data_IF_744905150370
#
_entry.id   IF_744905150370
#
_cell.length_a   1.000
_cell.length_b   1.000
_cell.length_c   1.000
_cell.angle_alpha   90.00
_cell.angle_beta   90.00
_cell.angle_gamma   90.00
#
_symmetry.space_group_name_H-M   'P 1'
#
loop_
_entity.id
_entity.type
_entity.pdbx_description
1 polymer ?
#
# COMPACT_ATOMS: atom_id res chain seq x y z
N UNK A 1 2.55 -15.48 -0.54
CA UNK A 1 1.59 -15.21 0.04
C UNK A 1 0.73 -13.74 -0.53
N UNK A 2 -0.59 -13.52 -0.08
CA UNK A 2 -1.80 -12.61 -0.58
C UNK A 2 -2.04 -11.51 0.10
N UNK A 3 -2.09 -10.27 -0.68
CA UNK A 3 -2.33 -8.96 0.56
C UNK A 3 -3.46 -8.19 -0.34
N UNK A 4 -4.32 -7.61 0.53
CA UNK A 4 -4.97 -6.75 0.09
C UNK A 4 -3.79 -5.22 -0.14
N UNK A 5 -4.42 -4.46 -1.29
CA UNK A 5 -3.65 -3.21 -0.99
C UNK A 5 -4.68 -2.17 -1.29
N UNK A 6 -5.09 -0.89 -0.75
CA UNK A 6 -5.75 0.20 -0.87
C UNK A 6 -5.19 1.35 -1.00
N UNK A 7 -5.16 1.84 -2.40
CA UNK A 7 -4.60 2.92 -2.66
C UNK A 7 -5.89 4.50 -2.64
N UNK A 8 -5.35 5.65 -1.50
CA UNK A 8 -6.50 6.06 -1.56
C UNK A 8 -6.20 7.86 -2.45
N UNK A 9 -6.73 8.80 -2.84
CA UNK A 9 -6.86 9.89 -3.24
C UNK A 9 -6.05 9.65 -4.99
N UNK A 10 -4.78 10.81 -4.82
CA UNK A 10 -4.06 10.31 -5.81
C UNK A 10 -3.15 9.04 -6.24
N UNK A 11 -2.94 8.87 -5.09
CA UNK A 11 -2.22 6.93 -4.73
C UNK A 11 -3.75 5.65 -5.96
N UNK A 12 -4.55 6.20 -5.96
CA UNK A 12 -5.13 5.32 -7.20
C UNK A 12 -4.75 5.46 -8.38
N UNK A 13 -3.77 6.11 -8.88
CA UNK A 13 -3.29 6.04 -10.07
C UNK A 13 -2.27 5.22 -10.65
N UNK A 14 -1.98 4.68 -9.45
CA UNK A 14 -0.73 3.67 -9.62
C UNK A 14 -2.14 1.87 -9.42
N UNK A 15 -3.30 1.64 -9.57
CA UNK A 15 -3.94 0.42 -10.07
C UNK A 15 -5.15 1.48 -11.01
N UNK A 16 -4.51 1.37 -12.25
CA UNK A 16 -5.71 1.98 -12.92
C UNK A 16 -6.51 1.25 -13.71
N UNK A 17 -5.91 -0.22 -13.34
CA UNK A 17 -7.32 -1.15 -13.54
C UNK A 17 -8.37 -1.27 -12.66
N UNK A 18 -8.26 -1.13 -11.08
CA UNK A 18 -8.85 -1.04 -10.48
C UNK A 18 -9.84 -0.05 -10.46
N UNK A 19 -11.24 0.38 -10.56
CA UNK A 19 -12.32 1.39 -10.27
C UNK A 19 -12.04 2.35 -9.00
N UNK A 20 -11.77 0.88 -7.61
CA UNK A 20 -12.32 1.47 -6.56
C UNK A 20 -10.46 1.78 -5.49
N UNK A 21 -9.71 1.63 -6.66
CA UNK A 21 -8.42 1.23 -5.78
C UNK A 21 -7.62 0.28 -4.69
N UNK A 22 -8.66 -0.93 -4.77
CA UNK A 22 -8.12 -2.19 -4.12
C UNK A 22 -7.91 -2.84 -5.15
N UNK A 23 -6.71 -3.52 -4.89
CA UNK A 23 -6.24 -4.87 -5.26
C UNK A 23 -5.83 -6.11 -4.41
N UNK A 24 -5.87 -7.01 -4.69
CA UNK A 24 -5.26 -8.15 -4.14
C UNK A 24 -3.83 -8.65 -5.32
N UNK A 25 -2.98 -8.67 -4.38
CA UNK A 25 -1.41 -8.62 -4.65
C UNK A 25 -0.40 -10.07 -4.51
N UNK A 26 -0.07 -10.89 -5.37
CA UNK A 26 0.43 -12.09 -4.45
C UNK A 26 2.20 -11.56 -4.10
N UNK A 27 2.58 -11.77 -3.05
CA UNK A 27 3.57 -11.43 -2.38
C UNK A 27 5.16 -12.21 -1.54
N UNK A 28 6.11 -12.10 -1.98
CA UNK A 28 6.66 -12.93 -0.85
C UNK A 28 6.60 -12.80 0.35
N UNK A 29 6.95 -14.00 0.68
CA UNK A 29 6.98 -14.15 2.08
C UNK A 29 7.98 -13.38 2.88
N UNK A 30 7.57 -12.88 4.07
CA UNK A 30 8.84 -11.69 4.72
C UNK A 30 8.95 -10.71 3.81
N UNK A 31 8.20 -10.06 2.96
CA UNK A 31 8.35 -8.53 2.26
C UNK A 31 7.58 -7.66 3.05
N UNK A 32 7.99 -6.66 3.11
CA UNK A 32 7.74 -5.55 4.01
C UNK A 32 6.75 -4.43 3.68
N UNK A 33 6.47 -3.11 3.64
CA UNK A 33 5.32 -2.77 3.21
C UNK A 33 6.26 -1.57 2.31
N UNK A 34 7.31 -1.68 2.13
CA UNK A 34 8.62 -0.96 1.50
C UNK A 34 8.84 -1.60 0.08
N UNK A 35 8.82 -2.69 0.28
CA UNK A 35 9.54 -3.73 -0.79
C UNK A 35 8.25 -4.07 -1.75
N UNK A 36 7.09 -4.00 -1.02
CA UNK A 36 5.49 -3.95 -1.55
C UNK A 36 5.83 -2.58 -2.80
N UNK A 37 5.85 -1.59 -2.46
CA UNK A 37 5.18 -0.54 -2.48
C UNK A 37 6.68 -0.30 -3.92
N UNK A 38 7.98 -0.62 -3.82
CA UNK A 38 8.80 -0.90 -4.46
C UNK A 38 8.28 -1.40 -5.90
N UNK A 39 7.86 -2.70 -5.73
CA UNK A 39 7.63 -3.58 -6.93
C UNK A 39 6.39 -2.96 -7.40
N UNK A 40 5.41 -2.65 -6.90
CA UNK A 40 4.49 -1.35 -7.79
C UNK A 40 4.65 -0.80 -8.81
N UNK A 41 5.93 -0.09 -7.70
CA UNK A 41 6.42 1.23 -8.54
C UNK A 41 5.86 2.46 -8.57
N UNK A 42 5.01 2.60 -6.97
CA UNK A 42 4.95 3.27 -5.91
C UNK A 42 6.10 4.35 -5.02
N UNK A 43 6.23 5.36 -5.83
CA UNK A 43 7.16 6.40 -5.21
C UNK A 43 7.13 6.38 -3.61
N UNK A 44 8.13 6.42 -2.78
CA UNK A 44 7.71 5.92 -1.27
C UNK A 44 7.65 7.72 -0.56
N UNK A 45 7.99 8.43 -1.99
CA UNK A 45 8.27 10.08 -1.27
C UNK A 45 6.42 10.55 -1.44
N UNK A 46 6.03 10.26 -1.87
CA UNK A 46 4.01 9.59 -2.41
C UNK A 46 3.73 9.49 -0.94
N UNK A 47 3.79 8.75 0.21
CA UNK A 47 3.12 8.36 0.69
C UNK A 47 3.44 8.50 2.33
N UNK A 48 2.23 8.92 3.09
CA UNK A 48 2.41 9.62 4.48
C UNK A 48 1.69 9.27 5.12
N UNK A 49 0.73 7.84 5.08
CA UNK A 49 0.41 6.93 5.88
C UNK A 49 0.00 5.94 5.62
N UNK A 50 0.36 4.89 6.40
CA UNK A 50 0.24 3.40 6.10
C UNK A 50 -0.53 2.95 7.25
N UNK A 51 -1.68 1.80 6.70
CA UNK A 51 -2.40 1.62 7.97
C UNK A 51 -2.18 -0.30 7.24
N UNK A 52 -1.98 -0.79 8.46
CA UNK A 52 -1.84 -2.14 8.26
C UNK A 52 -3.42 -3.23 9.08
N UNK A 53 -4.62 -3.69 8.45
CA UNK A 53 -5.45 -4.17 9.19
C UNK A 53 -6.21 -2.96 10.43
N UNK A 54 -6.18 -1.43 9.68
CA UNK A 54 -6.88 -0.40 10.13
C UNK A 54 -5.70 0.31 11.50
N UNK A 55 -4.29 -0.35 11.31
CA UNK A 55 -3.60 0.53 12.77
C UNK A 55 -2.57 0.88 11.82
N UNK A 56 -2.07 1.85 11.76
CA UNK A 56 -1.04 2.37 11.61
C UNK A 56 0.19 1.92 12.07
N UNK A 57 0.93 2.07 10.79
CA UNK A 57 2.08 1.42 10.90
C UNK A 57 3.09 1.82 9.76
N UNK A 58 4.02 1.20 9.59
CA UNK A 58 5.76 1.70 8.96
C UNK A 58 6.08 0.73 7.72
N UNK A 59 6.77 1.78 6.56
CA UNK A 59 7.46 1.20 5.47
C UNK A 59 7.94 -0.01 6.08
N UNK A 60 8.90 -0.36 6.96
CA UNK A 60 9.73 -1.05 8.01
C UNK A 60 8.72 -2.37 7.99
N UNK A 61 7.72 -2.36 8.09
CA UNK A 61 6.66 -3.48 8.81
C UNK A 61 6.24 -4.75 7.41
N UNK A 62 6.61 -5.52 8.67
CA UNK A 62 6.26 -7.14 7.74
C UNK A 62 5.04 -7.49 7.59
N UNK A 63 4.86 -8.19 6.23
CA UNK A 63 3.39 -8.31 5.84
C UNK A 63 2.95 -9.59 5.76
N UNK A 64 2.13 -10.16 6.34
CA UNK A 64 1.60 -11.36 6.39
C UNK A 64 0.35 -11.50 5.16
N UNK A 65 0.13 -12.96 5.36
CA UNK A 65 -0.82 -13.29 4.33
C UNK A 65 -2.07 -12.60 5.20
N UNK A 66 -2.74 -12.07 4.08
CA UNK A 66 -4.61 -11.50 4.40
C UNK A 66 -4.62 -10.47 5.22
N UNK A 67 -3.37 -9.47 4.96
CA UNK A 67 -3.14 -8.16 5.80
C UNK A 67 -3.82 -7.61 4.53
N UNK A 68 -4.51 -6.44 5.20
CA UNK A 68 -5.11 -5.23 4.54
C UNK A 68 -4.36 -3.63 4.68
N UNK A 69 -3.60 -3.75 3.39
CA UNK A 69 -2.62 -3.01 3.97
C UNK A 69 -3.32 -1.23 3.33
N UNK A 70 -3.20 -0.53 3.23
CA UNK A 70 -3.99 1.10 3.33
C UNK A 70 -3.27 1.98 3.07
N UNK A 71 -2.70 2.55 1.87
CA UNK A 71 -1.80 3.61 1.63
C UNK A 71 -2.44 5.34 1.56
N UNK A 72 -2.35 6.22 2.56
CA UNK A 72 -2.39 7.52 1.93
C UNK A 72 -1.48 8.60 1.34
N UNK A 73 -1.76 9.03 1.02
CA UNK A 73 -0.87 10.43 0.34
C UNK A 73 -0.53 11.63 1.50
N UNK A 74 0.23 12.38 1.15
CA UNK A 74 -0.15 13.98 1.51
C UNK A 74 -1.31 14.41 1.22
N UNK A 75 -2.12 15.18 2.01
CA UNK A 75 -2.93 15.33 1.63
C UNK A 75 -2.40 17.36 1.39
N UNK A 76 -3.12 17.39 -0.11
CA UNK A 76 -2.80 18.85 -0.81
C UNK A 76 -2.73 19.50 0.14
N UNK A 77 -1.76 20.88 -0.39
CA UNK A 77 -2.24 22.27 0.08
C UNK A 77 -1.73 21.93 1.79
N UNK A 78 -1.63 21.32 2.37
CA UNK A 78 -1.02 21.03 3.08
C UNK A 78 0.42 20.98 3.56
#
# INVERSE_FOLDING_TARGET
MVVEIRLYATLRRYAPASSTGVLSVQVPEGDTVAELLNRMSIELTEVHIIMINGVISTLTATLQQGDRLGIFPAVGGG
#
